data_IF_254911601035
#
_entry.id   IF_254911601035
#
_cell.length_a   1.000
_cell.length_b   1.000
_cell.length_c   1.000
_cell.angle_alpha   90.00
_cell.angle_beta   90.00
_cell.angle_gamma   90.00
#
_symmetry.space_group_name_H-M   'P 1'
#
loop_
_entity.id
_entity.type
_entity.pdbx_description
1 polymer ?
#
# COMPACT_ATOMS: atom_id res chain seq x y z
N UNK A 1 3.49 21.64 3.18
CA UNK A 1 2.47 20.98 2.12
C UNK A 1 1.21 22.48 1.98
N UNK A 2 1.35 23.24 0.85
CA UNK A 2 -0.18 23.85 0.86
C UNK A 2 -1.09 23.03 -0.18
N UNK A 3 -2.40 22.97 0.76
CA UNK A 3 -3.35 22.52 -0.23
C UNK A 3 -3.45 22.12 -1.94
N UNK A 4 -2.44 22.98 -2.88
CA UNK A 4 -2.43 23.06 -4.13
C UNK A 4 -1.41 22.03 -4.45
N UNK A 5 -0.12 21.78 -3.07
CA UNK A 5 1.07 20.70 -3.20
C UNK A 5 0.56 18.87 -3.45
N UNK A 6 -0.58 19.14 -2.62
CA UNK A 6 -2.26 17.79 -2.70
C UNK A 6 -2.21 17.39 -4.21
N UNK A 7 -3.04 18.36 -4.54
CA UNK A 7 -3.82 18.55 -5.70
C UNK A 7 -2.44 17.84 -6.81
N UNK A 8 -1.42 18.14 -7.39
CA UNK A 8 -0.28 17.56 -8.23
C UNK A 8 -0.20 16.42 -7.83
N UNK A 9 0.06 15.36 -6.71
CA UNK A 9 0.32 14.09 -6.21
C UNK A 9 -1.18 13.22 -6.87
N UNK A 10 -2.23 13.79 -7.23
CA UNK A 10 -3.59 13.15 -7.39
C UNK A 10 -3.81 13.03 -8.86
N UNK A 11 -2.87 13.52 -9.75
CA UNK A 11 -2.61 13.68 -11.21
C UNK A 11 -1.96 12.38 -11.35
N UNK A 12 -2.69 10.91 -11.77
CA UNK A 12 -2.01 9.83 -12.46
C UNK A 12 -2.55 8.70 -11.45
N UNK A 13 -2.96 8.29 -9.94
CA UNK A 13 -3.07 7.10 -9.47
C UNK A 13 -4.72 7.07 -9.60
N UNK A 14 -5.09 6.18 -9.74
CA UNK A 14 -6.12 5.19 -10.54
C UNK A 14 -6.81 5.84 -8.57
N UNK A 15 -7.61 6.72 -8.82
CA UNK A 15 -8.60 6.45 -6.96
C UNK A 15 -9.74 5.69 -7.35
N UNK A 16 -9.55 5.15 -5.66
CA UNK A 16 -10.28 3.78 -5.72
C UNK A 16 -11.33 3.92 -5.00
N UNK A 17 -12.65 3.81 -5.30
CA UNK A 17 -13.84 3.85 -4.11
C UNK A 17 -13.92 2.52 -3.52
N UNK A 18 -14.74 2.39 -2.08
CA UNK A 18 -15.07 1.39 -1.71
C UNK A 18 -16.68 1.48 -1.81
N UNK A 19 -16.59 0.01 -1.62
CA UNK A 19 -18.39 -0.19 -2.01
C UNK A 19 -18.42 -1.78 -0.75
N UNK A 20 -19.97 -1.78 -0.84
CA UNK A 20 -20.53 -3.00 0.39
C UNK A 20 -19.69 -3.98 -0.51
N UNK A 21 -20.55 -4.40 -1.39
CA UNK A 21 -20.57 -5.82 -1.95
C UNK A 21 -20.13 -5.84 -3.71
N UNK A 22 -20.25 -4.39 -4.03
CA UNK A 22 -19.77 -4.29 -5.21
C UNK A 22 -18.49 -4.05 -6.33
N UNK A 23 -17.96 -4.67 -7.24
CA UNK A 23 -16.31 -4.60 -7.79
C UNK A 23 -16.50 -4.40 -9.23
N UNK A 24 -15.54 -3.41 -9.33
CA UNK A 24 -15.50 -2.79 -10.44
C UNK A 24 -14.24 -2.32 -11.12
N UNK A 25 -13.72 -1.81 -12.20
CA UNK A 25 -12.53 -1.27 -12.75
C UNK A 25 -12.10 -0.46 -11.50
N UNK A 26 -12.65 0.73 -10.69
CA UNK A 26 -12.29 1.05 -9.85
C UNK A 26 -13.04 1.06 -8.28
N UNK A 27 -13.44 0.19 -8.40
CA UNK A 27 -14.29 0.14 -7.01
C UNK A 27 -13.97 -1.39 -6.56
N UNK A 28 -13.79 -1.33 -5.55
CA UNK A 28 -12.85 -2.36 -4.20
C UNK A 28 -14.74 -2.39 -3.39
N UNK A 29 -15.22 -3.90 -3.47
CA UNK A 29 -15.82 -4.65 -2.41
C UNK A 29 -15.36 -4.67 -1.36
N UNK A 30 -15.87 -4.10 -0.28
CA UNK A 30 -15.38 -4.91 1.32
C UNK A 30 -15.54 -6.27 1.57
N UNK A 31 -17.31 -6.77 1.27
CA UNK A 31 -17.55 -7.80 1.53
C UNK A 31 -17.44 -8.83 -0.16
N UNK A 32 -17.80 -10.09 -0.74
CA UNK A 32 -17.89 -10.76 -1.52
C UNK A 32 -19.44 -10.30 -2.02
N UNK A 33 -18.77 -10.14 -3.52
CA UNK A 33 -20.44 -9.57 -4.20
C UNK A 33 -21.51 -10.81 -4.52
N UNK A 34 -21.42 -12.31 -4.39
CA UNK A 34 -22.16 -13.56 -4.02
C UNK A 34 -21.93 -14.03 -2.80
N UNK A 35 -22.78 -14.22 -2.09
CA UNK A 35 -23.44 -15.77 -1.38
C UNK A 35 -22.37 -16.97 -1.73
N UNK A 36 -21.58 -17.05 -0.17
CA UNK A 36 -21.20 -18.75 -0.31
C UNK A 36 -19.24 -18.71 -0.95
N UNK A 37 -19.09 -17.15 -1.14
CA UNK A 37 -17.79 -17.13 -1.82
C UNK A 37 -16.86 -16.57 -0.36
N UNK A 38 -15.32 -16.27 -0.35
CA UNK A 38 -14.73 -15.27 0.55
C UNK A 38 -13.69 -14.89 -0.10
N UNK A 39 -12.89 -13.85 0.72
CA UNK A 39 -12.09 -12.44 0.34
C UNK A 39 -11.29 -13.04 1.38
N UNK A 40 -9.96 -11.88 1.09
CA UNK A 40 -9.22 -11.56 2.47
C UNK A 40 -9.77 -11.33 4.09
N UNK A 41 -11.01 -11.04 4.25
CA UNK A 41 -10.90 -10.17 4.81
C UNK A 41 -12.17 -11.34 5.66
N UNK A 42 -13.26 -12.23 5.01
CA UNK A 42 -13.70 -13.07 5.12
C UNK A 42 -12.63 -14.22 5.63
N UNK A 43 -11.73 -14.78 5.05
CA UNK A 43 -10.68 -15.77 5.29
C UNK A 43 -10.07 -15.36 6.64
N UNK A 44 -9.32 -13.75 6.78
CA UNK A 44 -9.09 -13.60 8.36
C UNK A 44 -9.57 -13.59 9.56
N UNK A 45 -11.42 -13.19 9.34
CA UNK A 45 -12.14 -13.07 10.24
C UNK A 45 -11.94 -14.68 10.35
N UNK A 46 -12.28 -15.68 9.98
CA UNK A 46 -12.68 -16.65 10.37
C UNK A 46 -11.37 -17.50 10.82
N UNK A 47 -9.88 -17.16 10.19
CA UNK A 47 -8.95 -17.62 10.96
C UNK A 47 -9.19 -17.14 12.62
N UNK A 48 -9.04 -15.98 12.86
CA UNK A 48 -9.09 -15.38 14.10
C UNK A 48 -10.22 -15.97 14.61
N UNK A 49 -11.50 -16.23 14.10
CA UNK A 49 -12.57 -16.92 15.16
C UNK A 49 -12.34 -18.00 15.49
N UNK A 50 -11.74 -18.99 14.30
CA UNK A 50 -11.32 -20.26 14.44
C UNK A 50 -10.07 -20.57 15.60
N UNK A 51 -8.96 -19.60 15.84
CA UNK A 51 -8.36 -19.31 16.76
C UNK A 51 -9.09 -19.27 18.22
N UNK A 52 -10.21 -18.57 18.14
CA UNK A 52 -10.71 -18.48 19.72
C UNK A 52 -11.95 -19.96 19.92
N UNK A 53 -11.90 -21.01 19.23
CA UNK A 53 -12.62 -21.58 19.19
C UNK A 53 -14.08 -21.63 18.65
N UNK A 54 -14.31 -20.40 17.81
CA UNK A 54 -15.53 -20.47 17.14
C UNK A 54 -15.07 -20.59 15.69
N UNK A 55 -16.14 -21.75 15.27
CA UNK A 55 -16.26 -21.78 13.73
C UNK A 55 -17.38 -20.86 12.65
N UNK A 56 -17.02 -19.95 11.93
CA UNK A 56 -17.94 -19.72 11.44
C UNK A 56 -17.68 -19.84 10.14
N UNK A 57 -19.53 -19.62 9.60
CA UNK A 57 -19.61 -19.94 8.11
C UNK A 57 -19.16 -18.86 6.73
N UNK A 58 -19.19 -19.14 5.96
CA UNK A 58 -18.77 -17.81 5.04
C UNK A 58 -20.00 -16.88 5.11
N UNK A 59 -21.23 -17.25 5.30
CA UNK A 59 -22.30 -16.49 5.27
C UNK A 59 -22.58 -15.29 6.10
N UNK A 60 -22.06 -16.77 7.45
CA UNK A 60 -21.93 -15.78 9.17
C UNK A 60 -20.93 -14.36 9.18
N UNK A 61 -19.41 -14.82 8.87
CA UNK A 61 -18.34 -14.17 8.72
C UNK A 61 -18.53 -12.95 7.10
N UNK A 62 -19.52 -13.06 6.55
CA UNK A 62 -19.94 -11.91 5.28
C UNK A 62 -20.94 -10.87 6.09
N UNK A 63 -22.09 -11.64 6.98
CA UNK A 63 -23.06 -10.78 7.47
C UNK A 63 -22.23 -9.74 8.97
N UNK A 64 -21.48 -10.39 9.63
CA UNK A 64 -20.68 -9.97 10.59
C UNK A 64 -19.98 -8.72 10.20
N UNK A 65 -18.91 -9.16 9.26
CA UNK A 65 -18.08 -7.80 8.51
C UNK A 65 -19.58 -6.79 7.21
N UNK A 66 -20.57 -7.03 7.06
CA UNK A 66 -21.23 -6.26 6.49
C UNK A 66 -21.93 -5.07 7.65
N UNK A 67 -22.66 -5.54 8.88
CA UNK A 67 -22.55 -5.37 10.46
C UNK A 67 -21.56 -4.58 10.71
N UNK A 68 -20.42 -4.31 10.52
CA UNK A 68 -19.16 -4.08 10.97
C UNK A 68 -18.91 -2.70 10.11
N UNK A 69 -19.17 -3.22 8.83
CA UNK A 69 -18.91 -1.78 7.77
C UNK A 69 -20.25 -0.48 8.13
N UNK A 70 -21.34 -1.15 8.62
CA UNK A 70 -22.60 -0.59 9.24
C UNK A 70 -22.31 0.51 10.05
N UNK A 71 -21.72 -0.51 11.15
CA UNK A 71 -21.85 -0.05 12.39
C UNK A 71 -20.58 1.02 12.97
N UNK A 72 -19.42 0.72 11.69
CA UNK A 72 -18.22 0.76 12.28
C UNK A 72 -17.49 2.12 11.33
N UNK A 73 -17.41 1.51 10.04
CA UNK A 73 -16.90 2.78 9.01
C UNK A 73 -17.67 3.35 8.44
N UNK A 74 -18.92 3.21 8.44
CA UNK A 74 -20.19 4.25 7.93
C UNK A 74 -20.76 5.33 9.17
N UNK A 75 -21.21 4.18 10.17
CA UNK A 75 -21.59 5.54 11.52
C UNK A 75 -20.80 6.24 11.90
N UNK A 76 -19.62 5.62 12.07
CA UNK A 76 -18.37 6.27 12.52
C UNK A 76 -17.56 7.21 11.48
N UNK A 77 -18.38 7.40 10.80
CA UNK A 77 -17.21 8.85 9.56
C UNK A 77 -15.95 7.84 9.26
N UNK A 78 -15.37 7.00 9.55
CA UNK A 78 -14.34 6.36 8.78
C UNK A 78 -14.17 6.20 6.92
N UNK A 79 -15.64 6.26 6.84
CA UNK A 79 -15.49 6.68 5.12
C UNK A 79 -16.78 7.50 4.87
N UNK A 80 -16.57 8.35 4.20
CA UNK A 80 -17.87 9.01 3.71
C UNK A 80 -18.19 8.76 2.62
N UNK A 81 -19.84 9.18 2.14
CA UNK A 81 -20.29 8.51 1.00
C UNK A 81 -19.37 9.21 -0.29
N UNK A 82 -19.16 9.02 -1.20
CA UNK A 82 -18.38 9.58 -2.54
C UNK A 82 -20.02 9.90 -3.26
N UNK A 83 -20.39 8.38 -4.30
CA UNK A 83 -21.67 8.89 -5.47
C UNK A 83 -22.18 7.55 -5.08
N UNK A 84 -23.77 7.47 -5.40
CA UNK A 84 -24.26 6.33 -5.06
C UNK A 84 -23.80 5.28 -3.99
N UNK A 85 -23.25 4.01 -4.24
CA UNK A 85 -22.92 3.33 -3.17
C UNK A 85 -21.19 3.13 -2.93
N UNK A 86 -20.76 4.06 -3.36
CA UNK A 86 -19.64 4.54 -3.37
C UNK A 86 -19.07 5.04 -2.37
N UNK A 87 -18.03 4.50 -1.80
CA UNK A 87 -17.26 5.39 -0.50
C UNK A 87 -16.23 6.00 -1.11
N UNK A 88 -15.38 6.96 -0.17
CA UNK A 88 -13.71 7.33 0.34
C UNK A 88 -13.90 7.09 1.61
N UNK A 89 -12.27 6.88 1.75
CA UNK A 89 -11.98 7.07 3.44
C UNK A 89 -11.97 8.78 3.64
N UNK A 90 -12.44 8.74 4.50
CA UNK A 90 -12.15 10.09 5.42
C UNK A 90 -10.73 10.30 5.66
N UNK A 91 -10.33 11.42 4.48
CA UNK A 91 -8.36 11.83 4.88
C UNK A 91 -8.05 11.96 6.44
N UNK A 92 -9.09 12.91 7.24
CA UNK A 92 -9.07 13.27 8.54
C UNK A 92 -9.25 12.64 9.50
N UNK A 93 -9.36 11.30 8.93
CA UNK A 93 -9.61 10.02 10.25
C UNK A 93 -7.96 9.46 10.62
N UNK A 94 -7.50 9.48 9.31
CA UNK A 94 -5.97 9.15 8.72
C UNK A 94 -5.04 9.71 9.56
N UNK A 95 -4.12 8.70 10.70
CA UNK A 95 -2.76 9.06 11.11
C UNK A 95 -1.46 8.43 11.34
N UNK A 96 -0.77 9.20 10.60
CA UNK A 96 0.78 8.59 10.32
C UNK A 96 1.39 8.37 11.48
N UNK A 97 2.26 7.41 11.24
CA UNK A 97 2.53 6.53 13.12
C UNK A 97 3.93 5.68 12.72
N UNK A 98 4.76 6.00 13.31
CA UNK A 98 6.31 5.30 13.20
C UNK A 98 6.41 4.11 14.73
N UNK A 99 5.52 4.48 15.67
CA UNK A 99 5.30 3.93 16.49
C UNK A 99 4.93 2.26 16.92
N UNK A 100 4.47 1.63 16.02
CA UNK A 100 4.07 0.32 16.15
C UNK A 100 5.19 -0.69 15.92
N UNK A 101 4.69 -2.14 16.78
CA UNK A 101 5.45 -2.96 17.10
C UNK A 101 5.42 -3.51 15.51
N UNK A 102 6.04 -4.50 14.89
CA UNK A 102 6.33 -5.03 13.82
C UNK A 102 6.04 -6.59 13.89
N UNK A 103 5.54 -7.68 12.74
CA UNK A 103 5.13 -8.67 12.91
C UNK A 103 5.66 -9.74 11.82
N UNK A 104 6.45 -10.39 11.76
CA UNK A 104 6.36 -11.03 10.43
C UNK A 104 5.79 -13.11 10.52
N UNK A 105 5.15 -12.82 9.48
CA UNK A 105 4.47 -14.69 9.28
C UNK A 105 6.26 -15.45 9.48
N UNK A 106 5.53 -16.83 9.95
CA UNK A 106 6.80 -17.59 10.02
C UNK A 106 6.59 -18.10 8.76
N UNK A 107 5.39 -18.62 8.15
CA UNK A 107 4.94 -19.16 6.90
C UNK A 107 5.44 -18.33 5.68
N UNK A 108 4.85 -17.35 5.35
CA UNK A 108 4.37 -16.80 4.39
C UNK A 108 5.58 -15.41 3.93
N UNK A 109 6.17 -15.29 5.48
CA UNK A 109 7.35 -13.83 5.67
C UNK A 109 6.87 -12.77 5.47
N UNK A 110 5.29 -12.65 5.18
CA UNK A 110 4.54 -10.99 4.85
C UNK A 110 5.06 -10.47 6.74
N UNK A 111 5.71 -9.30 6.30
CA UNK A 111 5.78 -8.31 7.36
C UNK A 111 3.91 -7.12 7.51
N UNK A 112 3.69 -7.35 8.92
CA UNK A 112 2.61 -6.47 9.06
C UNK A 112 2.98 -5.84 10.57
N UNK A 113 2.39 -4.41 10.32
CA UNK A 113 2.00 -3.96 11.88
C UNK A 113 0.70 -4.10 12.96
N UNK A 114 -0.02 -4.82 12.03
CA UNK A 114 -1.19 -5.77 12.33
C UNK A 114 -1.38 -6.74 13.09
N UNK A 115 -1.69 -7.19 14.54
CA UNK A 115 -1.33 -7.98 15.12
C UNK A 115 -2.65 -8.75 15.73
N UNK A 116 -3.44 -9.57 15.49
CA UNK A 116 -4.72 -9.77 16.16
C UNK A 116 -4.27 -11.71 16.45
N UNK A 117 -4.81 -12.16 17.64
CA UNK A 117 -4.23 -13.56 18.20
C UNK A 117 -3.17 -14.19 17.20
N UNK A 118 -2.16 -13.30 16.62
CA UNK A 118 -1.31 -13.86 16.08
C UNK A 118 -1.39 -14.33 14.67
N UNK A 119 -2.60 -14.21 14.17
CA UNK A 119 -3.16 -14.88 12.84
C UNK A 119 -2.67 -14.23 11.86
N UNK A 120 -2.04 -14.71 10.47
CA UNK A 120 -1.47 -14.08 9.27
C UNK A 120 -2.57 -13.21 8.80
N UNK A 121 -2.75 -12.43 8.20
CA UNK A 121 -3.62 -11.54 7.91
C UNK A 121 -3.67 -11.54 6.02
N UNK A 122 -2.91 -12.45 5.34
CA UNK A 122 -2.45 -13.32 4.15
C UNK A 122 -3.27 -14.48 3.91
N UNK A 123 -4.22 -14.17 2.47
CA UNK A 123 -5.36 -14.80 1.78
C UNK A 123 -5.08 -16.52 2.03
N UNK A 124 -5.19 -16.91 2.25
CA UNK A 124 -5.21 -18.31 2.71
C UNK A 124 -3.78 -18.99 3.45
N UNK A 125 -3.02 -17.82 4.43
CA UNK A 125 -2.48 -18.34 4.67
C UNK A 125 -2.26 -18.96 6.21
N UNK A 126 -2.07 -19.64 6.83
CA UNK A 126 -2.35 -20.67 8.12
C UNK A 126 -1.26 -19.80 9.06
N UNK A 127 -0.28 -19.71 8.40
CA UNK A 127 1.10 -19.01 9.21
C UNK A 127 0.78 -18.08 10.48
N UNK A 128 1.58 -18.10 11.45
CA UNK A 128 1.67 -17.61 13.01
C UNK A 128 2.60 -16.27 12.70
N UNK A 129 2.17 -15.11 13.24
CA UNK A 129 2.72 -13.50 13.29
C UNK A 129 3.80 -13.88 14.58
N UNK A 130 4.78 -13.59 14.21
CA UNK A 130 6.35 -13.32 15.49
C UNK A 130 6.67 -11.65 15.18
N UNK A 131 6.41 -11.59 16.67
CA UNK A 131 7.17 -10.30 16.86
C UNK A 131 8.84 -10.36 16.30
N UNK A 132 8.67 -8.92 15.43
CA UNK A 132 10.21 -8.73 15.02
C UNK A 132 10.55 -6.93 15.25
N UNK A 133 11.94 -6.54 15.56
CA UNK A 133 12.80 -6.02 15.49
C UNK A 133 13.07 -5.43 13.77
N UNK A 134 12.45 -4.86 13.27
CA UNK A 134 12.84 -4.60 12.09
C UNK A 134 14.85 -3.79 11.65
N UNK A 135 15.01 -3.23 12.55
CA UNK A 135 16.63 -2.85 12.55
C UNK A 135 17.47 -4.28 12.97
N UNK A 136 17.12 -5.44 13.71
CA UNK A 136 17.89 -6.15 13.42
C UNK A 136 17.67 -7.24 12.64
N UNK A 137 16.46 -7.77 12.24
CA UNK A 137 15.85 -8.68 10.86
C UNK A 137 16.40 -8.22 9.58
N UNK A 138 16.91 -7.16 8.96
CA UNK A 138 16.60 -6.61 8.14
C UNK A 138 18.14 -6.05 8.39
N UNK A 139 18.61 -6.06 9.30
CA UNK A 139 20.02 -5.29 9.00
C UNK A 139 21.03 -5.49 7.61
N UNK A 140 21.41 -6.89 7.44
CA UNK A 140 22.06 -7.03 6.44
C UNK A 140 20.68 -6.73 4.89
N UNK A 141 19.87 -6.59 4.86
CA UNK A 141 19.15 -5.95 4.05
C UNK A 141 19.52 -5.09 3.10
N UNK A 142 19.74 -5.10 1.88
CA UNK A 142 20.71 -4.12 0.85
C UNK A 142 19.77 -2.61 0.99
N UNK A 143 18.25 -3.14 0.59
CA UNK A 143 17.18 -1.68 1.14
C UNK A 143 17.31 -1.12 1.91
N UNK A 144 17.17 -1.98 3.15
CA UNK A 144 17.08 -1.35 4.20
C UNK A 144 18.75 -0.44 4.59
N UNK A 145 19.99 -1.13 4.25
CA UNK A 145 21.26 -0.52 4.52
C UNK A 145 20.90 0.76 3.62
N UNK A 146 20.60 0.57 2.59
CA UNK A 146 20.18 2.35 1.51
C UNK A 146 19.47 2.92 1.95
N UNK A 147 18.37 2.99 2.86
CA UNK A 147 17.58 3.85 3.26
C UNK A 147 17.90 4.33 4.83
N UNK A 148 18.87 3.94 5.39
CA UNK A 148 19.42 3.94 6.76
C UNK A 148 21.20 4.62 6.85
N UNK A 149 21.84 4.39 5.65
CA UNK A 149 23.28 4.18 5.76
C UNK A 149 23.70 5.83 4.74
N UNK A 150 22.53 5.45 3.43
CA UNK A 150 22.78 6.95 2.50
C UNK A 150 22.29 7.92 3.25
N UNK A 151 23.36 9.50 3.01
CA UNK A 151 22.80 10.59 3.25
C UNK A 151 22.13 10.69 2.20
N UNK A 152 20.93 11.54 2.59
CA UNK A 152 19.88 12.04 0.91
C UNK A 152 20.67 13.27 0.67
N UNK A 153 21.11 13.03 -0.61
CA UNK A 153 21.24 14.15 -1.49
C UNK A 153 20.73 14.63 -2.59
N UNK A 154 20.48 15.91 -3.06
CA UNK A 154 20.14 16.47 -4.59
C UNK A 154 20.36 15.64 -5.85
N UNK A 155 19.17 14.98 -6.39
CA UNK A 155 19.99 14.33 -7.85
C UNK A 155 20.03 15.31 -8.86
N UNK A 156 21.15 15.79 -9.75
CA UNK A 156 21.20 16.59 -10.71
C UNK A 156 20.92 15.42 -11.97
N UNK A 157 19.38 16.03 -12.31
CA UNK A 157 18.81 15.01 -13.14
C UNK A 157 18.90 16.21 -15.03
N UNK A 158 19.02 15.93 -15.60
CA UNK A 158 19.24 16.73 -16.80
C UNK A 158 18.17 15.55 -17.93
N UNK A 159 17.84 16.70 -18.91
CA UNK A 159 16.88 15.58 -20.05
C UNK A 159 18.12 15.53 -21.12
N UNK A 160 17.89 15.15 -21.79
CA UNK A 160 18.90 14.72 -23.25
C UNK A 160 17.69 14.46 -23.85
N UNK A 161 17.18 15.09 -25.03
CA UNK A 161 15.91 14.80 -26.05
C UNK A 161 16.87 15.43 -27.51
N UNK A 162 16.09 14.65 -28.29
CA UNK A 162 16.26 15.30 -29.95
C UNK A 162 16.59 16.33 -30.08
N UNK A 163 15.64 17.28 -29.50
CA UNK A 163 15.71 19.00 -29.80
C UNK A 163 16.90 19.54 -28.95
N UNK A 164 17.43 19.28 -28.30
CA UNK A 164 18.91 19.19 -27.65
C UNK A 164 19.89 19.55 -28.95
N UNK A 165 20.70 20.91 -29.04
CA UNK A 165 21.68 21.03 -30.11
C UNK A 165 22.88 20.38 -29.96
N UNK A 166 23.45 19.79 -30.88
CA UNK A 166 25.07 19.00 -30.59
C UNK A 166 26.13 19.09 -29.22
N UNK A 167 25.91 20.27 -29.37
CA UNK A 167 26.95 20.88 -28.40
C UNK A 167 26.64 20.73 -26.66
N UNK A 168 25.66 21.17 -26.62
CA UNK A 168 24.55 20.69 -25.22
C UNK A 168 24.58 19.13 -25.26
N UNK A 169 24.02 18.41 -25.84
CA UNK A 169 24.20 17.28 -25.74
C UNK A 169 25.42 16.26 -25.63
N UNK A 170 26.54 16.72 -25.88
CA UNK A 170 28.12 16.25 -25.88
C UNK A 170 28.23 16.91 -24.55
N UNK A 171 28.00 17.86 -24.06
CA UNK A 171 27.87 18.43 -22.89
C UNK A 171 27.54 17.70 -21.94
N UNK A 172 26.48 17.53 -21.99
CA UNK A 172 25.62 16.51 -20.82
C UNK A 172 25.94 15.22 -20.84
N UNK A 173 26.61 14.32 -21.70
CA UNK A 173 27.16 13.28 -21.99
C UNK A 173 28.45 13.46 -21.34
N UNK A 174 28.88 14.29 -21.63
CA UNK A 174 30.36 14.43 -20.57
C UNK A 174 30.41 14.69 -19.35
N UNK A 175 29.47 15.51 -18.81
CA UNK A 175 29.13 15.84 -16.98
C UNK A 175 27.80 14.51 -16.64
N UNK A 176 27.88 13.66 -17.43
CA UNK A 176 27.16 12.34 -16.91
C UNK A 176 28.35 11.48 -16.65
N UNK A 177 29.41 11.33 -17.75
CA UNK A 177 30.45 10.17 -17.68
C UNK A 177 31.63 10.61 -16.27
N UNK A 178 31.75 12.01 -16.35
CA UNK A 178 32.19 12.74 -15.08
C UNK A 178 31.37 12.76 -13.56
N UNK A 179 30.60 12.54 -13.43
CA UNK A 179 29.43 12.27 -11.96
C UNK A 179 29.01 13.56 -12.02
N UNK A 180 28.92 14.22 -12.74
CA UNK A 180 28.44 16.00 -12.56
C UNK A 180 27.10 15.98 -12.66
N UNK A 181 26.29 14.88 -13.06
CA UNK A 181 24.91 14.51 -13.53
C UNK A 181 24.83 13.68 -13.19
N UNK A 182 23.43 13.18 -12.34
CA UNK A 182 23.19 11.85 -11.40
C UNK A 182 22.35 10.59 -12.61
N UNK A 183 21.20 11.90 -13.04
CA UNK A 183 20.70 11.12 -13.90
C UNK A 183 20.77 11.58 -15.44
N UNK A 184 20.42 10.99 -16.30
CA UNK A 184 20.45 11.60 -17.99
C UNK A 184 19.32 11.36 -18.27
N UNK A 185 18.04 11.55 -18.50
CA UNK A 185 16.83 11.35 -18.81
C UNK A 185 16.66 11.46 -20.54
N UNK A 186 16.20 10.63 -21.27
CA UNK A 186 16.95 10.14 -22.56
C UNK A 186 15.14 9.64 -23.33
N UNK A 187 15.29 10.59 -24.06
CA UNK A 187 14.09 9.80 -25.07
C UNK A 187 14.41 8.87 -25.86
N UNK A 188 13.86 8.19 -26.79
CA UNK A 188 13.95 6.88 -27.83
C UNK A 188 15.17 6.68 -28.92
N UNK A 189 15.89 8.33 -28.54
CA UNK A 189 16.74 8.64 -30.39
C UNK A 189 18.26 8.31 -29.71
N UNK A 190 18.70 7.43 -28.79
CA UNK A 190 20.14 7.17 -28.23
C UNK A 190 20.42 6.40 -29.44
N UNK A 191 21.04 6.54 -30.36
CA UNK A 191 21.65 6.03 -31.27
C UNK A 191 23.48 6.70 -31.03
#
# INVERSE_FOLDING_TARGET
LNESDLEDFTHGGAEYSYTVSESGKRKKAFIPSKAGLSNKRVDYLQKITKKKGIELSLDDATDFLKLLWDKVFVLRGIVARDSGTSYKVDTSKIRITNSKPWFICKKCRRLTCHNIEDVCPTYQCDGELIPIDPSIEFKENHYYRLFNDMEIRDLRIVEHTAQLDRDMAYEFQKKFKQKEIDILSCSTTFE
#
